data_IF_341925354344
#
_entry.id   IF_341925354344
#
_cell.length_a   1.000
_cell.length_b   1.000
_cell.length_c   1.000
_cell.angle_alpha   90.00
_cell.angle_beta   90.00
_cell.angle_gamma   90.00
#
_symmetry.space_group_name_H-M   'P 1'
#
loop_
_entity.id
_entity.type
_entity.pdbx_description
1 polymer ?
#
# COMPACT_ATOMS: atom_id res chain seq x y z
N UNK A 1 -31.41 16.69 -8.51
CA UNK A 1 -30.49 16.94 -9.69
C UNK A 1 -29.23 16.71 -8.69
N UNK A 2 -29.02 17.71 -7.68
CA UNK A 2 -27.54 17.65 -6.88
C UNK A 2 -27.28 16.00 -6.54
N UNK A 3 -27.94 15.38 -5.81
CA UNK A 3 -28.05 13.58 -5.76
C UNK A 3 -27.87 12.75 -6.76
N UNK A 4 -27.83 13.48 -8.33
CA UNK A 4 -27.30 12.55 -8.83
C UNK A 4 -26.30 13.09 -9.60
N UNK A 5 -25.17 14.19 -9.48
CA UNK A 5 -23.97 14.72 -9.71
C UNK A 5 -23.64 14.36 -9.13
N UNK A 6 -23.78 14.28 -7.55
CA UNK A 6 -22.57 13.80 -6.31
C UNK A 6 -22.55 12.46 -6.43
N UNK A 7 -23.17 11.13 -7.01
CA UNK A 7 -22.63 9.79 -7.27
C UNK A 7 -21.79 9.76 -8.70
N UNK A 8 -21.58 10.48 -9.35
CA UNK A 8 -20.90 10.47 -10.35
C UNK A 8 -19.39 10.75 -10.23
N UNK A 9 -19.59 11.01 -9.00
CA UNK A 9 -17.56 11.59 -8.63
C UNK A 9 -17.03 10.52 -7.49
N UNK A 10 -17.91 9.22 -7.72
CA UNK A 10 -17.73 8.46 -6.78
C UNK A 10 -16.35 7.42 -6.83
N UNK A 11 -15.21 7.12 -6.36
CA UNK A 11 -14.17 6.40 -6.74
C UNK A 11 -14.51 4.80 -5.76
N UNK A 12 -15.20 5.39 -4.73
CA UNK A 12 -15.56 3.93 -3.77
C UNK A 12 -15.65 3.00 -4.41
N UNK A 13 -16.84 3.00 -5.43
CA UNK A 13 -17.43 1.40 -6.48
C UNK A 13 -16.07 1.00 -6.62
N UNK A 14 -15.02 1.52 -7.74
CA UNK A 14 -13.87 0.86 -8.22
C UNK A 14 -12.90 0.46 -7.06
N UNK A 15 -12.49 1.05 -5.95
CA UNK A 15 -11.93 0.95 -4.81
C UNK A 15 -12.48 -0.75 -4.31
N UNK A 16 -13.31 -0.60 -3.84
CA UNK A 16 -14.33 -1.66 -3.43
C UNK A 16 -14.08 -2.87 -4.36
N UNK A 17 -14.45 -2.80 -5.80
CA UNK A 17 -14.37 -3.96 -6.89
C UNK A 17 -13.24 -4.11 -7.37
N UNK A 18 -12.20 -3.63 -7.10
CA UNK A 18 -10.78 -3.81 -7.40
C UNK A 18 -9.98 -4.24 -6.43
N UNK A 19 -10.51 -4.44 -4.98
CA UNK A 19 -9.82 -4.81 -3.57
C UNK A 19 -10.28 -6.24 -3.44
N UNK A 20 -11.72 -6.48 -3.85
CA UNK A 20 -12.09 -7.53 -3.90
C UNK A 20 -11.38 -8.36 -5.16
N UNK A 21 -11.43 -8.04 -6.14
CA UNK A 21 -10.83 -8.45 -7.14
C UNK A 21 -9.39 -8.98 -7.07
N UNK A 22 -8.26 -8.28 -6.72
CA UNK A 22 -7.02 -8.51 -5.68
C UNK A 22 -7.23 -9.69 -4.74
N UNK A 23 -8.18 -9.86 -4.01
CA UNK A 23 -7.80 -10.89 -2.81
C UNK A 23 -8.39 -11.74 -3.57
N UNK A 24 -8.99 -12.17 -4.09
CA UNK A 24 -9.81 -13.70 -4.80
C UNK A 24 -7.97 -13.85 -5.73
N UNK A 25 -7.57 -12.76 -7.05
CA UNK A 25 -6.65 -13.17 -7.40
C UNK A 25 -5.02 -13.63 -6.41
N UNK A 26 -4.84 -13.02 -5.76
CA UNK A 26 -3.82 -13.09 -4.80
C UNK A 26 -3.81 -14.67 -4.46
N UNK A 27 -5.30 -15.21 -3.41
CA UNK A 27 -5.51 -16.25 -2.74
C UNK A 27 -5.09 -17.33 -4.40
N UNK A 28 -5.53 -16.86 -5.38
CA UNK A 28 -5.73 -18.13 -6.48
C UNK A 28 -4.45 -18.49 -7.01
N UNK A 29 -3.64 -17.12 -7.29
CA UNK A 29 -2.12 -17.60 -7.52
C UNK A 29 -1.23 -18.13 -6.97
N UNK A 30 -1.72 -17.72 -5.50
CA UNK A 30 -0.75 -18.47 -4.55
C UNK A 30 -1.07 -20.42 -4.39
N UNK A 31 -1.99 -20.49 -4.64
CA UNK A 31 -2.63 -21.35 -4.52
C UNK A 31 -2.41 -22.36 -5.93
N UNK A 32 -2.99 -21.98 -6.81
CA UNK A 32 -2.27 -22.35 -8.63
C UNK A 32 -0.77 -22.44 -8.48
N UNK A 33 0.11 -21.69 -8.15
CA UNK A 33 1.54 -21.93 -7.87
C UNK A 33 2.26 -22.98 -7.54
N UNK A 34 1.37 -23.04 -6.05
CA UNK A 34 1.65 -24.65 -5.01
C UNK A 34 1.70 -25.38 -5.65
N UNK A 35 0.05 -25.30 -6.21
CA UNK A 35 -0.26 -26.71 -6.95
C UNK A 35 0.53 -27.14 -8.19
N UNK A 36 0.92 -26.55 -8.99
CA UNK A 36 1.96 -26.36 -10.09
C UNK A 36 2.76 -27.17 -9.57
N UNK A 37 3.61 -26.47 -8.71
CA UNK A 37 4.92 -27.23 -8.58
C UNK A 37 4.92 -28.61 -7.21
N UNK A 38 3.66 -28.56 -6.92
CA UNK A 38 3.36 -30.25 -5.92
C UNK A 38 3.16 -31.10 -7.46
N UNK A 39 2.99 -30.63 -8.49
CA UNK A 39 2.61 -31.86 -10.07
C UNK A 39 3.60 -32.42 -10.32
N UNK A 40 4.45 -31.28 -10.44
CA UNK A 40 5.86 -31.33 -11.29
C UNK A 40 6.95 -32.40 -10.19
N UNK A 41 6.84 -32.56 -9.51
CA UNK A 41 7.77 -32.96 -8.58
C UNK A 41 7.57 -34.59 -7.84
N UNK A 42 6.99 -35.31 -8.12
CA UNK A 42 6.44 -36.31 -7.70
C UNK A 42 6.93 -37.53 -7.47
N UNK A 43 7.89 -37.38 -7.68
CA UNK A 43 9.33 -38.45 -7.35
C UNK A 43 9.78 -39.24 -6.76
N UNK A 44 9.69 -37.71 -5.57
CA UNK A 44 11.35 -38.05 -4.50
C UNK A 44 10.60 -38.28 -3.04
N UNK A 45 11.28 -38.68 -1.86
CA UNK A 45 10.97 -38.87 -0.22
C UNK A 45 10.31 -37.52 -0.12
N UNK A 46 9.22 -37.70 0.79
CA UNK A 46 8.33 -36.67 1.08
C UNK A 46 8.75 -35.40 2.24
N UNK A 47 10.07 -35.60 2.72
CA UNK A 47 10.44 -34.71 3.44
C UNK A 47 11.37 -33.84 2.42
N UNK A 48 11.96 -34.06 1.55
CA UNK A 48 13.06 -33.62 0.29
C UNK A 48 11.74 -33.30 -0.48
N UNK A 49 11.13 -33.44 -0.93
CA UNK A 49 10.02 -33.12 -1.69
C UNK A 49 9.29 -31.97 -1.33
N UNK A 50 8.97 -31.65 0.12
CA UNK A 50 8.59 -30.83 0.68
C UNK A 50 9.21 -29.25 0.38
N UNK A 51 10.54 -29.64 1.05
CA UNK A 51 11.52 -28.68 0.81
C UNK A 51 12.32 -28.13 -0.31
N UNK A 52 11.59 -28.65 -1.63
CA UNK A 52 11.88 -28.41 -2.60
C UNK A 52 10.90 -28.21 -3.59
N UNK A 53 9.96 -28.44 -3.30
CA UNK A 53 8.47 -27.47 -3.40
C UNK A 53 8.71 -25.91 -2.85
N UNK A 54 8.68 -25.72 -1.87
CA UNK A 54 8.86 -24.37 -0.86
C UNK A 54 10.03 -23.82 -1.52
N UNK A 55 11.47 -24.20 -2.30
CA UNK A 55 12.31 -23.82 -3.04
C UNK A 55 11.72 -23.01 -4.17
N UNK A 56 11.01 -23.98 -5.12
CA UNK A 56 10.36 -23.69 -6.35
C UNK A 56 9.55 -22.80 -6.27
N UNK A 57 8.51 -22.61 -5.24
CA UNK A 57 7.32 -21.73 -4.93
C UNK A 57 7.85 -19.94 -4.90
N UNK A 58 9.34 -20.19 -3.65
CA UNK A 58 9.32 -18.72 -3.17
C UNK A 58 10.57 -18.37 -4.95
N UNK A 59 11.15 -19.39 -5.28
CA UNK A 59 12.11 -18.89 -6.21
C UNK A 59 11.11 -18.29 -7.73
N UNK A 60 10.03 -18.69 -7.49
CA UNK A 60 8.46 -17.88 -8.43
C UNK A 60 8.54 -16.74 -7.94
N UNK A 61 8.18 -16.47 -7.01
CA UNK A 61 7.85 -15.49 -5.94
C UNK A 61 8.85 -14.50 -5.92
N UNK A 62 10.27 -14.71 -5.91
CA UNK A 62 11.20 -13.83 -5.92
C UNK A 62 11.84 -13.28 -7.62
N UNK A 63 10.97 -13.82 -8.72
CA UNK A 63 11.46 -13.08 -9.30
C UNK A 63 10.07 -12.39 -10.30
N UNK A 64 9.04 -12.80 -9.46
CA UNK A 64 7.59 -12.22 -9.73
C UNK A 64 7.55 -11.47 -9.26
N UNK A 65 7.94 -10.87 -7.78
CA UNK A 65 7.80 -9.70 -7.20
C UNK A 65 9.28 -8.63 -7.39
N UNK A 66 10.60 -9.04 -8.09
CA UNK A 66 11.22 -8.36 -8.53
C UNK A 66 10.60 -7.30 -9.81
N UNK A 67 10.22 -8.48 -10.60
CA UNK A 67 9.25 -7.76 -12.00
C UNK A 67 8.43 -6.58 -11.61
N UNK A 68 7.40 -7.20 -11.15
CA UNK A 68 6.13 -6.28 -10.49
C UNK A 68 6.52 -5.39 -9.91
N UNK A 69 7.55 -5.16 -8.64
CA UNK A 69 7.99 -4.09 -8.02
C UNK A 69 8.58 -3.33 -9.20
N UNK A 70 9.75 -3.74 -9.90
CA UNK A 70 10.80 -2.68 -10.64
C UNK A 70 9.26 -1.97 -12.06
N UNK A 71 8.95 -2.97 -12.73
CA UNK A 71 8.26 -2.40 -13.52
C UNK A 71 7.83 -1.19 -13.76
N UNK A 72 6.29 -1.14 -12.05
CA UNK A 72 6.07 0.55 -12.63
C UNK A 72 7.14 1.45 -12.09
N UNK A 73 8.09 1.67 -11.88
CA UNK A 73 9.17 2.66 -12.01
C UNK A 73 9.51 3.00 -13.19
N UNK A 74 9.55 2.44 -14.75
CA UNK A 74 9.30 3.04 -15.63
C UNK A 74 8.52 3.59 -16.10
N UNK A 75 7.13 3.23 -15.59
CA UNK A 75 6.07 3.87 -16.35
C UNK A 75 5.29 5.06 -15.46
N UNK A 76 4.96 4.74 -14.23
CA UNK A 76 4.12 5.51 -13.25
C UNK A 76 4.55 6.84 -13.27
N UNK A 77 6.06 7.63 -13.74
CA UNK A 77 6.17 8.99 -13.72
C UNK A 77 5.39 9.61 -15.07
N UNK A 78 5.85 8.90 -16.37
CA UNK A 78 5.16 9.02 -17.83
C UNK A 78 3.63 8.69 -17.38
N UNK A 79 2.62 8.10 -17.37
CA UNK A 79 1.42 7.87 -16.59
C UNK A 79 0.63 8.64 -15.90
N UNK A 80 1.51 9.26 -14.55
CA UNK A 80 0.88 10.40 -13.82
C UNK A 80 1.08 11.69 -14.71
N UNK A 81 1.95 12.20 -15.73
CA UNK A 81 2.51 13.17 -16.02
C UNK A 81 1.78 13.41 -17.11
N UNK A 82 0.79 12.02 -18.08
CA UNK A 82 -0.02 12.07 -19.36
C UNK A 82 -1.37 12.33 -18.46
N UNK A 83 -1.83 11.33 -17.13
CA UNK A 83 -2.82 11.85 -16.20
C UNK A 83 -3.04 13.09 -16.27
N UNK A 84 -2.24 14.45 -16.05
CA UNK A 84 -2.37 15.65 -15.32
C UNK A 84 -2.03 16.49 -16.76
N UNK A 85 -1.73 16.17 -18.15
CA UNK A 85 -1.92 17.06 -18.87
C UNK A 85 -3.23 16.49 -20.15
N UNK A 86 -3.70 15.24 -19.96
CA UNK A 86 -4.53 14.95 -21.06
C UNK A 86 -5.74 14.46 -20.49
N UNK A 87 -6.63 13.59 -19.32
CA UNK A 87 -7.04 13.06 -18.95
C UNK A 87 -6.97 12.32 -17.77
N UNK A 88 -7.59 13.20 -16.28
CA UNK A 88 -6.94 12.77 -15.13
C UNK A 88 -7.93 10.96 -14.85
N UNK A 89 -8.73 10.88 -16.14
CA UNK A 89 -8.69 9.05 -15.48
C UNK A 89 -8.19 8.19 -16.11
N UNK A 90 -6.98 8.75 -16.74
CA UNK A 90 -5.68 7.57 -17.22
C UNK A 90 -5.48 6.74 -16.16
N UNK A 91 -4.67 7.72 -15.22
CA UNK A 91 -3.97 7.16 -13.93
C UNK A 91 -4.89 5.73 -13.41
N UNK A 92 -6.35 6.10 -13.85
CA UNK A 92 -6.83 5.10 -13.26
C UNK A 92 -7.12 4.06 -14.22
N UNK A 93 -7.72 4.17 -15.21
CA UNK A 93 -8.05 3.20 -16.52
C UNK A 93 -6.98 2.53 -16.60
N UNK A 94 -6.30 2.41 -17.15
CA UNK A 94 -5.08 2.12 -17.71
C UNK A 94 -4.54 0.79 -16.81
N UNK A 95 -4.27 1.49 -15.56
CA UNK A 95 -3.45 0.23 -14.63
C UNK A 95 -5.18 -0.88 -14.56
N UNK A 96 -6.30 -0.31 -14.35
CA UNK A 96 -7.06 -1.32 -14.80
C UNK A 96 -6.82 -2.45 -16.18
N UNK A 97 -7.00 -2.13 -16.74
CA UNK A 97 -6.86 -2.80 -17.98
C UNK A 97 -5.70 -3.15 -18.15
N UNK A 98 -4.51 -2.79 -17.37
CA UNK A 98 -3.24 -3.62 -17.08
C UNK A 98 -3.51 -4.84 -15.90
N UNK A 99 -4.26 -4.63 -14.98
CA UNK A 99 -4.94 -5.78 -14.19
C UNK A 99 -5.90 -6.73 -14.84
N UNK A 100 -6.90 -6.26 -15.32
CA UNK A 100 -7.62 -7.04 -16.50
C UNK A 100 -7.00 -8.08 -17.44
N UNK A 101 -6.13 -7.88 -17.99
CA UNK A 101 -5.28 -8.29 -19.07
C UNK A 101 -4.54 -9.18 -18.35
N UNK A 102 -3.31 -8.89 -17.26
CA UNK A 102 -2.67 -9.78 -16.30
C UNK A 102 -3.04 -10.89 -15.90
N UNK A 103 -4.61 -10.68 -14.98
CA UNK A 103 -5.07 -11.54 -14.73
C UNK A 103 -5.93 -12.68 -15.17
N UNK A 104 -6.57 -12.33 -16.88
CA UNK A 104 -6.59 -12.85 -17.83
C UNK A 104 -5.69 -13.99 -18.33
N UNK A 105 -4.57 -13.45 -18.05
CA UNK A 105 -3.78 -14.59 -18.80
C UNK A 105 -3.16 -15.48 -17.53
N UNK A 106 -3.26 -15.64 -16.32
CA UNK A 106 -3.68 -16.25 -15.49
C UNK A 106 -4.79 -17.66 -15.44
N UNK A 107 -5.82 -17.10 -15.96
CA UNK A 107 -6.73 -17.85 -16.74
C UNK A 107 -6.42 -18.61 -17.79
N UNK A 108 -5.79 -18.05 -18.65
CA UNK A 108 -5.40 -18.67 -19.90
C UNK A 108 -4.91 -19.61 -19.77
N UNK A 109 -3.07 -19.43 -18.85
CA UNK A 109 -2.09 -20.39 -18.14
C UNK A 109 -2.98 -21.75 -17.62
N UNK A 110 -4.32 -21.61 -16.77
CA UNK A 110 -4.71 -22.44 -16.49
C UNK A 110 -5.73 -23.57 -17.08
N UNK A 111 -6.05 -22.92 -18.33
CA UNK A 111 -7.23 -23.57 -19.33
C UNK A 111 -6.52 -24.62 -20.31
N UNK A 112 -5.34 -23.50 -20.83
CA UNK A 112 -4.64 -24.30 -21.93
C UNK A 112 -2.81 -24.90 -21.63
N UNK A 113 -2.73 -25.44 -19.94
CA UNK A 113 -1.82 -25.80 -19.05
C UNK A 113 -0.09 -25.12 -19.91
N UNK A 114 -0.24 -23.46 -19.72
CA UNK A 114 0.85 -22.89 -20.15
C UNK A 114 1.79 -23.15 -18.77
N UNK A 115 3.68 -23.03 -19.10
CA UNK A 115 4.19 -22.76 -17.98
C UNK A 115 3.77 -21.61 -17.33
N UNK A 116 4.21 -21.99 -15.78
CA UNK A 116 3.61 -20.86 -14.79
C UNK A 116 4.31 -19.41 -14.86
N UNK A 117 5.92 -19.65 -15.93
CA UNK A 117 6.52 -18.94 -16.11
C UNK A 117 6.27 -17.24 -16.75
N UNK A 118 4.59 -17.93 -17.63
CA UNK A 118 4.41 -16.97 -18.13
C UNK A 118 3.62 -15.81 -17.69
N UNK A 119 3.74 -16.10 -16.22
CA UNK A 119 3.27 -14.94 -14.85
C UNK A 119 4.14 -14.11 -14.67
N UNK A 120 5.37 -14.47 -15.30
CA UNK A 120 6.77 -12.71 -14.99
C UNK A 120 6.13 -12.19 -16.52
N UNK A 121 5.51 -12.34 -17.38
CA UNK A 121 5.27 -11.41 -18.58
C UNK A 121 3.84 -10.49 -18.19
N UNK A 122 3.05 -11.39 -17.32
CA UNK A 122 1.80 -10.94 -16.41
C UNK A 122 2.36 -9.57 -15.33
N UNK A 123 3.06 -9.71 -14.98
CA UNK A 123 3.55 -8.99 -14.48
C UNK A 123 4.49 -7.94 -14.67
N UNK A 124 4.92 -7.81 -15.79
CA UNK A 124 5.91 -7.22 -16.55
C UNK A 124 4.70 -6.21 -17.13
N UNK A 125 3.78 -6.73 -17.67
CA UNK A 125 2.43 -5.71 -18.52
C UNK A 125 1.68 -5.27 -17.50
N UNK A 126 1.41 -5.78 -15.99
CA UNK A 126 0.73 -5.46 -14.85
C UNK A 126 1.54 -3.56 -14.53
N UNK A 127 2.81 -4.21 -14.44
CA UNK A 127 3.51 -2.62 -14.24
C UNK A 127 3.91 -1.82 -15.08
N UNK A 128 4.13 -2.45 -16.60
CA UNK A 128 4.06 -0.99 -17.26
C UNK A 128 2.57 -0.42 -17.66
N UNK A 129 1.77 -0.65 -17.37
CA UNK A 129 0.84 -0.11 -17.49
C UNK A 129 0.18 0.79 -15.77
N UNK A 130 1.45 1.07 -15.32
CA UNK A 130 1.40 1.58 -13.82
C UNK A 130 1.15 0.77 -12.81
N UNK A 131 1.20 -0.21 -12.75
CA UNK A 131 0.40 -0.78 -11.53
C UNK A 131 -0.65 -0.23 -10.48
N UNK A 132 -0.09 -0.66 -9.48
CA UNK A 132 -1.15 -0.27 -7.81
C UNK A 132 -0.24 1.20 -7.68
N UNK A 133 0.98 1.40 -7.72
CA UNK A 133 1.38 2.98 -7.35
C UNK A 133 0.45 4.20 -8.13
N UNK A 134 0.48 3.45 -9.51
CA UNK A 134 -0.60 4.94 -10.21
C UNK A 134 -1.86 4.83 -10.14
N UNK A 135 -2.68 3.51 -10.21
CA UNK A 135 -3.65 3.29 -9.95
C UNK A 135 -4.20 4.09 -8.39
N UNK A 136 -3.24 3.46 -7.51
CA UNK A 136 -3.74 4.53 -6.20
C UNK A 136 -3.73 5.85 -6.18
N UNK A 137 -2.49 6.58 -6.82
CA UNK A 137 -2.23 7.61 -7.06
C UNK A 137 -3.37 8.61 -7.44
N UNK A 138 -4.02 7.99 -8.75
CA UNK A 138 -5.04 8.89 -9.38
C UNK A 138 -6.52 8.68 -8.61
N UNK A 139 -6.70 7.30 -7.62
CA UNK A 139 -8.21 7.35 -6.84
C UNK A 139 -7.75 8.06 -5.92
N UNK A 140 -6.91 8.53 -4.94
CA UNK A 140 -6.31 9.26 -4.22
C UNK A 140 -6.65 11.05 -4.78
N UNK A 141 -5.78 11.42 -5.80
CA UNK A 141 -5.80 12.83 -6.68
C UNK A 141 -7.74 12.74 -6.93
N UNK A 142 -8.28 11.72 -7.42
CA UNK A 142 -9.66 12.19 -7.78
C UNK A 142 -10.61 11.96 -6.85
N UNK A 143 -10.08 11.49 -5.88
CA UNK A 143 -11.38 11.63 -4.46
C UNK A 143 -10.73 12.75 -3.55
N UNK A 144 -9.72 13.44 -3.69
CA UNK A 144 -9.49 14.79 -3.58
C UNK A 144 -10.18 16.38 -3.59
N UNK A 145 -10.17 15.94 -5.58
CA UNK A 145 -10.71 17.07 -6.36
C UNK A 145 -12.28 17.06 -6.23
N UNK A 146 -12.93 16.02 -5.48
CA UNK A 146 -14.34 16.21 -5.67
C UNK A 146 -15.21 16.31 -3.93
N UNK A 147 -14.05 16.91 -3.30
CA UNK A 147 -14.24 17.36 -2.39
C UNK A 147 -13.89 18.76 -1.98
N UNK A 148 -15.24 19.14 -0.77
CA UNK A 148 -14.38 20.85 -0.50
C UNK A 148 -13.11 20.76 0.51
N UNK A 149 -12.51 21.55 0.88
CA UNK A 149 -10.98 21.50 1.67
C UNK A 149 -11.13 21.24 3.21
N UNK A 150 -12.52 21.36 4.07
CA UNK A 150 -12.89 20.88 5.62
C UNK A 150 -12.90 19.68 5.03
N UNK A 151 -13.65 18.81 4.18
CA UNK A 151 -14.18 17.55 3.56
C UNK A 151 -13.35 16.17 2.92
N UNK A 152 -11.97 16.97 2.61
CA UNK A 152 -11.02 16.30 1.99
C UNK A 152 -10.42 15.06 2.44
N UNK A 153 -9.98 15.53 3.52
CA UNK A 153 -9.37 14.29 4.78
C UNK A 153 -10.57 13.34 5.14
N UNK A 154 -11.72 13.73 5.24
CA UNK A 154 -13.07 12.47 5.89
C UNK A 154 -12.72 11.60 4.38
N UNK A 155 -13.17 12.27 3.22
CA UNK A 155 -13.11 11.52 2.28
C UNK A 155 -12.38 10.25 1.98
N UNK A 156 -10.63 11.28 1.83
CA UNK A 156 -9.57 10.36 1.75
C UNK A 156 -10.05 8.31 2.70
N UNK A 157 -10.06 9.16 4.05
CA UNK A 157 -10.29 8.22 5.49
C UNK A 157 -11.27 7.07 5.08
N UNK A 158 -12.72 7.59 4.00
CA UNK A 158 -13.19 6.97 3.77
C UNK A 158 -12.91 5.76 2.91
N UNK A 159 -12.07 6.40 1.42
CA UNK A 159 -11.53 5.58 0.73
C UNK A 159 -10.80 4.72 1.24
N UNK A 160 -9.46 4.92 2.01
CA UNK A 160 -9.28 3.95 2.60
C UNK A 160 -9.62 2.69 3.10
N UNK A 161 -10.74 3.13 3.91
CA UNK A 161 -11.73 2.26 5.27
C UNK A 161 -12.97 1.27 3.88
N UNK A 162 -13.04 1.89 3.10
CA UNK A 162 -13.78 1.09 2.23
C UNK A 162 -12.39 -0.36 1.25
N UNK A 163 -11.18 0.56 1.08
CA UNK A 163 -10.43 -0.46 0.61
C UNK A 163 -10.13 -1.76 1.51
N UNK A 164 -9.97 -1.32 2.71
CA UNK A 164 -9.43 -2.27 3.86
C UNK A 164 -10.81 -3.14 3.93
N UNK A 165 -11.96 -2.66 3.93
CA UNK A 165 -13.29 -3.64 4.03
C UNK A 165 -13.31 -4.69 3.06
N UNK A 166 -13.35 -3.75 1.93
CA UNK A 166 -13.34 -4.53 0.60
C UNK A 166 -12.25 -6.08 0.52
N UNK A 167 -11.28 -5.41 1.13
CA UNK A 167 -10.19 -6.33 1.24
C UNK A 167 -10.69 -7.73 2.64
N UNK A 168 -11.00 -7.10 3.66
CA UNK A 168 -11.23 -7.83 4.49
C UNK A 168 -12.23 -9.12 4.26
N UNK A 169 -13.58 -8.47 3.85
CA UNK A 169 -14.32 -9.55 3.05
C UNK A 169 -13.58 -9.99 1.42
N UNK A 170 -13.11 -9.61 1.04
CA UNK A 170 -12.77 -10.59 -0.55
C UNK A 170 -11.81 -11.65 -0.36
N UNK A 171 -11.17 -11.37 1.26
CA UNK A 171 -10.29 -12.34 1.47
C UNK A 171 -10.47 -13.24 1.79
N UNK A 172 -11.94 -13.64 2.68
CA UNK A 172 -12.74 -14.16 3.88
C UNK A 172 -13.76 -15.01 2.17
N UNK A 173 -14.22 -14.32 1.78
CA UNK A 173 -14.61 -14.87 0.44
C UNK A 173 -13.90 -15.88 -0.36
N UNK A 174 -12.97 -15.23 -0.22
CA UNK A 174 -11.71 -16.29 -1.57
C UNK A 174 -11.60 -17.81 -1.36
N UNK A 175 -11.26 -17.79 -0.18
CA UNK A 175 -10.85 -19.57 -0.04
C UNK A 175 -12.32 -20.25 0.27
N UNK A 176 -13.40 -19.65 0.67
CA UNK A 176 -14.73 -20.59 0.56
C UNK A 176 -14.75 -20.98 -1.45
N UNK A 177 -14.64 -19.66 -1.87
CA UNK A 177 -15.39 -19.95 -3.06
C UNK A 177 -13.85 -20.67 -4.19
N UNK A 178 -12.60 -20.50 -3.66
CA UNK A 178 -11.99 -22.09 -3.96
C UNK A 178 -11.99 -23.27 -3.84
N UNK A 179 -12.36 -23.71 -2.51
CA UNK A 179 -13.24 -24.74 -1.93
C UNK A 179 -14.22 -25.53 -2.90
N UNK A 180 -15.64 -24.38 -3.25
CA UNK A 180 -16.79 -24.38 -3.09
C UNK A 180 -17.27 -25.15 -4.61
N UNK A 181 -15.88 -24.69 -5.49
CA UNK A 181 -15.81 -25.05 -6.94
C UNK A 181 -15.06 -25.84 -7.42
N UNK A 182 -14.09 -26.34 -6.35
CA UNK A 182 -13.06 -27.34 -6.89
C UNK A 182 -13.58 -28.90 -7.64
N UNK A 183 -14.03 -28.95 -6.85
CA UNK A 183 -14.98 -30.10 -7.58
C UNK A 183 -15.61 -30.27 -8.95
N UNK A 184 -16.17 -29.13 -9.49
CA UNK A 184 -16.73 -28.73 -10.69
C UNK A 184 -15.76 -28.48 -11.69
N UNK A 185 -15.27 -27.37 -11.31
CA UNK A 185 -14.24 -26.69 -12.26
C UNK A 185 -12.73 -26.93 -12.11
N UNK A 186 -11.50 -27.04 -12.95
CA UNK A 186 -10.09 -26.78 -12.39
C UNK A 186 -10.22 -25.75 -11.13
N UNK A 187 -9.37 -26.36 -10.31
CA UNK A 187 -8.87 -25.47 -8.68
C UNK A 187 -8.83 -24.29 -9.20
N UNK A 188 -9.18 -23.09 -8.85
CA UNK A 188 -8.78 -21.56 -9.01
C UNK A 188 -9.99 -20.95 -10.21
N UNK A 189 -10.05 -21.68 -11.24
CA UNK A 189 -10.60 -20.80 -12.32
C UNK A 189 -11.44 -19.99 -11.75
N UNK A 190 -12.51 -20.08 -11.30
CA UNK A 190 -14.00 -19.48 -10.82
C UNK A 190 -13.62 -18.55 -10.20
N UNK A 191 -12.56 -18.84 -9.14
CA UNK A 191 -11.97 -17.35 -8.61
C UNK A 191 -10.93 -16.54 -9.41
N UNK A 192 -10.71 -16.91 -10.13
CA UNK A 192 -9.50 -15.85 -11.31
C UNK A 192 -10.92 -15.47 -12.11
N UNK A 193 -11.95 -16.17 -12.75
CA UNK A 193 -13.23 -15.72 -13.56
C UNK A 193 -13.62 -14.39 -12.67
N UNK A 194 -14.27 -14.70 -11.65
CA UNK A 194 -14.79 -13.62 -10.65
C UNK A 194 -13.92 -12.67 -10.42
N UNK A 195 -12.63 -12.55 -9.91
CA UNK A 195 -11.93 -11.24 -10.06
C UNK A 195 -11.41 -10.86 -11.45
N UNK A 196 -11.28 -11.32 -12.32
CA UNK A 196 -11.68 -10.61 -14.12
C UNK A 196 -12.95 -10.07 -14.06
N UNK A 197 -14.56 -10.92 -13.68
CA UNK A 197 -15.53 -9.68 -14.24
C UNK A 197 -15.40 -8.39 -13.11
N UNK A 198 -14.60 -8.71 -11.91
CA UNK A 198 -14.76 -7.12 -10.72
C UNK A 198 -13.76 -6.37 -11.77
N UNK A 199 -12.57 -6.72 -12.24
CA UNK A 199 -11.82 -5.83 -12.81
C UNK A 199 -12.46 -5.20 -13.98
N UNK A 200 -13.39 -6.22 -14.98
CA UNK A 200 -14.03 -5.77 -16.19
C UNK A 200 -14.90 -4.38 -15.44
N UNK A 201 -15.96 -4.80 -14.32
CA UNK A 201 -16.78 -3.83 -14.06
C UNK A 201 -16.36 -2.56 -13.49
N UNK A 202 -14.67 -2.62 -12.61
CA UNK A 202 -14.14 -1.44 -12.14
C UNK A 202 -13.91 -0.44 -13.40
N UNK A 203 -13.05 -1.32 -14.72
CA UNK A 203 -12.59 -0.52 -15.86
C UNK A 203 -14.28 0.22 -16.21
N UNK A 204 -15.35 -1.19 -17.00
CA UNK A 204 -16.24 0.01 -17.26
C UNK A 204 -16.88 1.09 -16.54
N UNK A 205 -17.24 0.66 -15.04
CA UNK A 205 -17.41 1.81 -14.70
C UNK A 205 -16.53 3.13 -14.37
N UNK A 206 -15.37 3.14 -14.52
CA UNK A 206 -14.15 4.35 -14.53
C UNK A 206 -14.21 4.69 -15.88
N UNK A 207 -14.56 3.96 -17.06
CA UNK A 207 -15.01 4.88 -18.39
C UNK A 207 -16.39 5.92 -18.58
N UNK A 208 -17.43 5.22 -18.09
CA UNK A 208 -18.72 5.57 -18.73
C UNK A 208 -19.25 6.47 -17.26
N UNK A 209 -18.81 5.89 -15.87
CA UNK A 209 -19.76 6.27 -14.81
C UNK A 209 -19.32 7.48 -14.16
N UNK A 210 -17.53 7.27 -14.12
CA UNK A 210 -16.66 8.08 -13.41
C UNK A 210 -16.42 9.33 -14.29
N UNK A 211 -16.97 10.59 -13.24
CA UNK A 211 -16.99 11.70 -14.04
C UNK A 211 -15.86 12.60 -13.42
N UNK A 212 -14.95 13.09 -14.15
CA UNK A 212 -14.18 14.09 -13.25
C UNK A 212 -14.21 15.64 -13.10
N UNK A 213 -14.13 15.82 -12.40
CA UNK A 213 -14.79 17.33 -11.95
C UNK A 213 -13.41 18.75 -12.83
N UNK A 214 -14.45 19.34 -13.47
CA UNK A 214 -13.45 20.81 -14.44
C UNK A 214 -12.81 21.11 -13.31
N UNK A 215 -11.36 21.24 -13.31
CA UNK A 215 -10.64 22.38 -12.18
C UNK A 215 -11.08 23.49 -12.85
N UNK A 216 -11.21 24.44 -12.17
CA UNK A 216 -11.18 25.69 -12.37
C UNK A 216 -9.88 25.92 -13.05
N UNK A 217 -9.95 27.09 -14.26
CA UNK A 217 -8.51 26.97 -14.95
C UNK A 217 -7.50 27.69 -13.66
N UNK A 218 -6.10 27.21 -13.63
CA UNK A 218 -5.09 27.72 -12.46
C UNK A 218 -4.77 29.15 -13.42
N UNK A 219 -5.29 30.05 -12.35
CA UNK A 219 -4.95 31.38 -13.18
C UNK A 219 -2.81 31.31 -13.45
N UNK A 220 -2.67 30.59 -13.79
CA UNK A 220 -0.45 30.31 -13.55
C UNK A 220 -0.31 30.12 -14.96
N UNK A 221 -1.04 30.20 -15.84
CA UNK A 221 -1.17 30.13 -17.53
C UNK A 221 -1.32 31.30 -18.16
N UNK A 222 -1.16 32.31 -17.49
CA UNK A 222 -1.35 33.44 -17.80
C UNK A 222 -0.26 34.52 -18.12
N UNK A 223 0.65 34.30 -17.51
CA UNK A 223 2.33 35.29 -17.36
C UNK A 223 3.09 34.72 -18.22
N UNK A 224 3.18 34.21 -19.31
CA UNK A 224 4.06 34.07 -20.44
C UNK A 224 3.53 34.10 -21.74
N UNK A 225 3.07 35.41 -21.70
CA UNK A 225 3.00 35.86 -23.11
C UNK A 225 2.20 37.38 -23.41
N UNK A 226 2.27 38.38 -22.30
CA UNK A 226 2.25 39.74 -22.48
C UNK A 226 3.15 40.92 -22.34
N UNK A 227 4.40 40.80 -22.88
CA UNK A 227 5.23 41.86 -22.49
C UNK A 227 4.80 42.54 -24.47
N UNK A 228 4.94 44.01 -24.18
CA UNK A 228 4.25 44.72 -25.49
C UNK A 228 2.60 44.77 -25.44
N UNK A 229 2.00 45.72 -25.03
CA UNK A 229 1.34 46.88 -25.91
C UNK A 229 1.10 48.18 -24.72
N UNK A 230 1.35 48.88 -24.30
CA UNK A 230 0.90 50.34 -23.34
C UNK A 230 -0.53 50.62 -23.61
N UNK A 231 -1.52 50.41 -22.69
CA UNK A 231 -2.78 51.84 -22.63
C UNK A 231 -2.97 51.19 -21.26
N UNK A 232 -3.49 52.71 -20.27
CA UNK A 232 -3.95 53.03 -19.54
C UNK A 232 -4.81 52.42 -18.72
N UNK A 233 -4.41 52.64 -17.11
CA UNK A 233 -5.01 52.37 -16.07
C UNK A 233 -6.40 52.72 -16.07
N UNK A 234 -7.61 52.70 -15.30
CA UNK A 234 -8.78 53.05 -15.02
C UNK A 234 -8.41 52.57 -13.58
N UNK A 235 -8.54 53.28 -12.17
CA UNK A 235 -8.18 53.17 -11.09
C UNK A 235 -9.77 52.82 -10.26
N UNK A 236 -10.57 52.11 -9.42
CA UNK A 236 -11.58 52.35 -8.76
C UNK A 236 -11.17 51.81 -7.55
N UNK A 237 -11.35 53.90 -7.15
CA UNK A 237 -11.25 53.94 -5.13
C UNK A 237 -12.83 52.61 -5.32
N UNK A 238 -12.91 52.66 -3.90
CA UNK A 238 -13.84 52.57 -2.83
C UNK A 238 -13.79 51.03 -1.97
N UNK A 239 -14.00 51.67 -0.15
CA UNK A 239 -14.52 51.24 0.60
C UNK A 239 -13.61 50.05 1.28
N UNK A 240 -13.04 50.83 2.19
CA UNK A 240 -12.73 50.44 3.62
C UNK A 240 -14.02 49.88 4.08
N UNK A 241 -13.93 48.55 4.66
CA UNK A 241 -14.51 48.06 5.62
C UNK A 241 -14.04 47.34 6.38
N UNK A 242 -14.21 47.40 7.99
CA UNK A 242 -13.28 46.55 9.37
C UNK A 242 -14.03 45.51 9.80
N UNK A 243 -12.94 44.59 9.26
CA UNK A 243 -13.09 43.13 9.65
C UNK A 243 -11.93 43.08 11.19
N UNK A 244 -12.39 42.53 11.82
CA UNK A 244 -11.52 42.43 13.38
C UNK A 244 -10.42 41.36 13.18
N UNK A 245 -9.71 41.18 13.37
CA UNK A 245 -8.44 40.11 13.38
C UNK A 245 -8.42 38.98 14.44
N UNK A 246 -9.22 37.70 13.41
CA UNK A 246 -8.97 37.16 14.26
C UNK A 246 -7.95 36.24 14.66
N UNK A 247 -7.37 35.70 15.81
CA UNK A 247 -6.58 35.35 16.19
C UNK A 247 -6.26 33.87 15.52
N UNK A 248 -5.16 34.41 14.40
CA UNK A 248 -4.05 33.41 13.75
C UNK A 248 -3.09 32.98 15.12
N UNK A 249 -3.49 31.67 15.48
CA UNK A 249 -2.45 30.99 16.59
C UNK A 249 -1.66 30.87 15.93
N UNK A 250 -0.36 31.76 15.99
CA UNK A 250 0.97 31.67 15.41
C UNK A 250 1.68 30.14 15.40
N UNK A 251 1.45 29.47 14.13
CA UNK A 251 2.60 28.32 14.46
C UNK A 251 4.19 28.93 14.08
N UNK A 252 4.89 29.07 14.90
CA UNK A 252 6.46 29.29 14.93
C UNK A 252 6.65 28.97 13.84
N UNK A 253 7.33 28.99 12.92
CA UNK A 253 8.24 27.89 11.71
C UNK A 253 9.27 27.45 12.17
N UNK A 254 9.04 26.32 12.40
CA UNK A 254 10.02 25.01 13.08
C UNK A 254 10.87 25.01 12.03
N UNK A 255 12.27 25.74 12.42
CA UNK A 255 13.92 26.00 11.40
C UNK A 255 13.86 24.30 10.93
N UNK A 256 14.37 24.25 9.45
CA UNK A 256 13.90 22.79 8.79
C UNK A 256 15.04 22.30 9.13
N UNK A 257 15.03 21.30 9.73
CA UNK A 257 16.71 20.18 10.63
C UNK A 257 16.86 19.23 9.65
N UNK A 258 17.59 19.84 8.69
CA UNK A 258 18.20 18.34 7.62
C UNK A 258 18.28 17.37 8.43
N UNK A 259 18.60 17.16 9.61
CA UNK A 259 19.12 16.27 10.92
C UNK A 259 17.66 14.87 10.91
N UNK A 260 16.86 16.01 11.54
CA UNK A 260 15.66 15.43 11.28
C UNK A 260 14.96 14.57 9.98
N UNK A 261 14.64 15.17 9.12
CA UNK A 261 15.15 14.59 7.72
C UNK A 261 15.03 13.17 7.73
N UNK A 262 16.58 13.49 7.34
CA UNK A 262 17.77 12.48 7.37
C UNK A 262 17.11 11.18 8.62
N UNK A 263 17.34 11.40 9.77
CA UNK A 263 16.67 10.40 10.56
C UNK A 263 15.45 9.66 10.87
N UNK A 264 14.27 10.72 10.01
CA UNK A 264 13.26 9.52 9.69
C UNK A 264 13.21 9.02 8.48
N UNK A 265 14.11 9.09 7.80
CA UNK A 265 14.08 8.58 6.31
C UNK A 265 14.77 6.91 6.75
N UNK A 266 15.93 7.40 7.25
CA UNK A 266 16.50 5.77 8.16
C UNK A 266 15.31 5.21 8.66
N UNK A 267 14.71 5.51 9.69
CA UNK A 267 13.32 4.78 10.79
C UNK A 267 12.35 4.19 9.49
N UNK A 268 12.25 5.40 8.34
CA UNK A 268 11.08 4.61 8.01
C UNK A 268 11.80 3.58 6.85
N UNK A 269 13.10 3.46 6.19
CA UNK A 269 13.66 2.23 5.78
C UNK A 269 13.14 0.88 6.30
N UNK A 270 14.27 1.44 7.47
CA UNK A 270 14.22 0.04 8.23
C UNK A 270 13.28 -0.56 9.11
N UNK A 271 12.00 0.38 8.93
CA UNK A 271 10.70 0.28 9.58
C UNK A 271 10.25 -0.90 8.27
N UNK A 272 9.90 -0.11 7.26
CA UNK A 272 9.74 -0.65 5.75
C UNK A 272 10.26 -2.16 5.51
N UNK A 273 11.89 -1.96 5.45
CA UNK A 273 12.56 -3.43 5.35
C UNK A 273 11.46 -4.44 6.41
N UNK A 274 11.85 -4.39 7.71
CA UNK A 274 11.15 -5.26 8.55
C UNK A 274 9.78 -5.78 8.72
N UNK A 275 8.73 -5.04 8.05
CA UNK A 275 7.37 -5.27 7.41
C UNK A 275 7.39 -5.72 5.99
N UNK A 276 8.11 -5.41 5.14
CA UNK A 276 8.15 -6.01 3.47
C UNK A 276 8.83 -7.76 4.18
N UNK A 277 10.06 -7.52 4.67
CA UNK A 277 10.25 -8.95 4.89
C UNK A 277 9.44 -10.38 5.38
N UNK A 278 8.63 -9.25 6.36
CA UNK A 278 7.84 -10.31 7.46
C UNK A 278 6.65 -10.98 6.40
N UNK A 279 6.19 -9.38 5.78
CA UNK A 279 4.70 -9.94 4.41
C UNK A 279 5.31 -10.74 3.55
N UNK A 280 6.17 -10.59 3.34
CA UNK A 280 6.51 -11.93 1.34
C UNK A 280 6.80 -13.06 2.07
N UNK A 281 7.38 -13.13 3.22
CA UNK A 281 7.80 -14.80 3.44
C UNK A 281 6.49 -15.66 4.01
N UNK A 282 5.51 -14.77 4.63
CA UNK A 282 4.82 -15.34 5.08
C UNK A 282 3.23 -16.05 4.70
N UNK A 283 2.93 -15.76 3.67
CA UNK A 283 2.19 -16.61 2.49
C UNK A 283 2.98 -18.23 2.17
N UNK A 284 4.14 -18.17 2.17
CA UNK A 284 4.67 -19.26 2.37
C UNK A 284 4.95 -19.95 3.53
N UNK A 285 5.40 -19.28 4.52
CA UNK A 285 5.69 -20.36 5.99
C UNK A 285 4.18 -20.63 6.58
N UNK A 286 2.54 -20.10 6.22
CA UNK A 286 1.75 -20.91 5.89
C UNK A 286 1.16 -21.93 5.54
N UNK A 287 1.78 -22.34 4.66
CA UNK A 287 1.51 -23.32 3.60
C UNK A 287 2.36 -24.23 4.34
N UNK A 288 3.51 -24.45 4.58
CA UNK A 288 4.45 -25.22 5.34
C UNK A 288 3.84 -25.71 6.58
N UNK A 289 4.48 -27.40 6.86
CA UNK A 289 4.26 -27.95 8.19
C UNK A 289 5.26 -27.02 9.03
N UNK A 290 4.41 -26.85 10.65
CA UNK A 290 3.35 -27.07 10.99
C UNK A 290 1.75 -26.44 10.95
N UNK A 291 1.98 -25.15 10.11
CA UNK A 291 0.43 -25.31 10.18
C UNK A 291 -0.15 -26.11 8.59
N UNK A 292 0.38 -26.17 7.32
CA UNK A 292 0.02 -26.50 6.08
C UNK A 292 -1.65 -25.90 6.15
N UNK A 293 -1.58 -24.85 6.00
CA UNK A 293 -2.97 -23.99 5.91
C UNK A 293 -3.79 -24.54 3.96
N UNK A 294 -4.56 -24.48 4.48
CA UNK A 294 -5.92 -24.96 2.97
C UNK A 294 -6.31 -23.54 2.58
N UNK A 295 -7.07 -23.54 1.63
CA UNK A 295 -7.62 -22.17 1.19
C UNK A 295 -8.19 -21.44 1.87
N UNK A 296 -9.14 -21.91 2.73
CA UNK A 296 -9.84 -20.95 3.64
C UNK A 296 -9.43 -20.24 4.36
N UNK A 297 -8.07 -21.45 5.48
CA UNK A 297 -7.27 -20.74 6.59
C UNK A 297 -6.39 -19.41 6.14
N UNK A 298 -6.24 -19.87 4.51
CA UNK A 298 -5.47 -18.63 3.91
C UNK A 298 -6.11 -17.33 3.83
N UNK A 299 -7.42 -17.54 3.24
CA UNK A 299 -8.44 -16.29 2.93
C UNK A 299 -8.30 -15.55 4.31
N UNK A 300 -8.79 -16.39 5.78
CA UNK A 300 -8.85 -16.16 6.88
C UNK A 300 -7.21 -15.39 7.51
N UNK A 301 -6.21 -15.55 7.15
CA UNK A 301 -4.75 -15.53 7.37
C UNK A 301 -4.66 -13.82 7.01
N UNK A 302 -5.05 -13.70 5.67
CA UNK A 302 -5.09 -12.44 4.69
C UNK A 302 -6.29 -10.93 5.18
N UNK A 303 -7.38 -11.74 5.82
CA UNK A 303 -8.43 -10.84 6.26
C UNK A 303 -8.37 -10.37 7.46
N UNK A 304 -7.10 -11.10 8.42
CA UNK A 304 -6.33 -10.66 9.38
C UNK A 304 -5.53 -9.61 9.21
N UNK A 305 -4.93 -9.62 7.86
CA UNK A 305 -4.00 -8.62 7.76
C UNK A 305 -4.76 -7.02 7.25
N UNK A 306 -6.01 -7.29 6.62
CA UNK A 306 -6.97 -6.09 6.66
C UNK A 306 -7.75 -5.76 7.36
N UNK A 307 -7.66 -6.65 8.84
CA UNK A 307 -8.14 -5.85 9.91
C UNK A 307 -7.01 -4.95 10.66
N UNK A 308 -6.30 -5.46 10.68
CA UNK A 308 -4.90 -4.51 10.94
C UNK A 308 -4.49 -3.40 10.27
N UNK A 309 -4.75 -3.28 8.84
CA UNK A 309 -4.89 -1.93 8.54
C UNK A 309 -6.33 -0.87 8.78
N UNK A 310 -7.36 -1.20 8.50
CA UNK A 310 -8.85 -0.89 9.53
C UNK A 310 -8.50 -0.23 10.76
N UNK A 311 -7.78 -1.07 11.79
CA UNK A 311 -7.63 -1.30 12.98
C UNK A 311 -6.19 0.19 13.41
N UNK A 312 -5.32 0.19 12.33
CA UNK A 312 -4.42 1.20 12.51
C UNK A 312 -4.75 2.50 12.06
N UNK A 313 -5.24 2.13 10.76
CA UNK A 313 -6.00 3.63 10.35
C UNK A 313 -7.08 4.52 11.46
N UNK A 314 -8.01 3.61 11.44
CA UNK A 314 -8.78 4.44 12.99
C UNK A 314 -7.83 4.47 14.21
N UNK A 315 -6.99 4.45 14.49
CA UNK A 315 -6.11 4.26 15.29
C UNK A 315 -5.33 5.89 14.84
N UNK A 316 -5.02 6.33 14.09
CA UNK A 316 -4.13 7.06 13.22
C UNK A 316 -5.54 8.25 13.49
N UNK A 317 -6.52 8.19 13.38
CA UNK A 317 -7.58 9.20 13.40
C UNK A 317 -8.00 9.06 14.94
N UNK A 318 -8.14 8.31 15.95
CA UNK A 318 -8.27 8.58 16.72
C UNK A 318 -7.31 9.11 17.36
N UNK A 319 -6.24 8.29 17.70
CA UNK A 319 -4.83 8.80 18.62
C UNK A 319 -4.26 10.65 17.92
N UNK A 320 -4.09 10.60 16.92
CA UNK A 320 -3.70 11.72 16.35
C UNK A 320 -4.39 13.04 17.27
N UNK A 321 -5.38 12.53 17.96
CA UNK A 321 -6.37 13.98 18.76
C UNK A 321 -5.55 14.10 20.17
N UNK A 322 -5.02 12.97 20.91
CA UNK A 322 -4.53 12.64 22.10
C UNK A 322 -2.82 12.53 22.47
N UNK A 323 -2.77 11.73 21.58
CA UNK A 323 -1.10 11.62 21.20
C UNK A 323 -0.22 12.56 19.99
N UNK A 324 1.27 12.75 20.60
CA UNK A 324 2.37 13.25 19.67
C UNK A 324 2.64 12.07 18.27
N UNK A 325 3.05 12.86 17.33
CA UNK A 325 2.99 11.63 16.09
C UNK A 325 4.56 10.63 16.64
N UNK A 326 5.66 11.53 17.38
CA UNK A 326 6.47 10.37 17.77
C UNK A 326 5.81 9.06 18.63
N UNK A 327 4.66 9.57 19.74
CA UNK A 327 4.64 8.50 20.45
C UNK A 327 3.58 7.08 19.89
N UNK A 328 2.90 8.24 18.69
CA UNK A 328 2.14 7.18 17.22
C UNK A 328 2.81 5.97 16.98
N UNK A 329 4.39 6.76 16.35
CA UNK A 329 5.34 5.96 15.91
C UNK A 329 5.59 4.43 17.03
N UNK A 330 5.99 5.22 17.77
CA UNK A 330 6.59 3.98 18.55
C UNK A 330 5.59 2.89 19.49
N UNK A 331 4.28 3.33 19.65
CA UNK A 331 3.43 2.47 19.66
C UNK A 331 3.24 1.26 18.41
N UNK A 332 3.09 1.95 17.40
CA UNK A 332 3.32 1.28 16.19
C UNK A 332 4.24 0.05 15.67
N UNK A 333 5.56 0.79 15.75
CA UNK A 333 6.87 -0.48 15.84
C UNK A 333 6.89 -1.19 16.67
N UNK A 334 6.49 -0.83 17.99
CA UNK A 334 6.36 -1.76 18.97
C UNK A 334 5.12 -2.61 19.09
N UNK A 335 4.15 -2.69 18.47
CA UNK A 335 2.80 -3.44 18.25
C UNK A 335 3.51 -4.71 16.96
N UNK A 336 4.25 -4.04 16.33
CA UNK A 336 4.52 -4.58 14.73
C UNK A 336 5.36 -5.86 15.81
N UNK A 337 6.87 -5.06 16.06
CA UNK A 337 8.28 -6.12 16.56
C UNK A 337 7.61 -7.16 17.06
N UNK A 338 6.70 -7.05 18.36
CA UNK A 338 6.21 -7.82 19.09
C UNK A 338 5.36 -8.97 18.70
N UNK A 339 4.56 -8.48 17.89
CA UNK A 339 3.76 -9.24 17.22
C UNK A 339 4.39 -10.31 15.92
N UNK A 340 5.26 -9.86 15.32
CA UNK A 340 6.32 -10.63 14.56
C UNK A 340 7.42 -11.91 15.33
N UNK A 341 8.02 -10.79 16.26
CA UNK A 341 8.34 -11.97 17.38
C UNK A 341 7.51 -13.31 17.83
N UNK A 342 6.20 -13.20 18.48
CA UNK A 342 5.72 -14.45 18.35
C UNK A 342 5.24 -14.89 17.19
N UNK A 343 5.19 -14.40 15.64
CA UNK A 343 5.37 -15.02 14.88
C UNK A 343 6.09 -16.22 14.38
N UNK A 344 7.43 -15.87 14.78
CA UNK A 344 8.56 -16.52 14.38
C UNK A 344 8.57 -18.04 15.24
N UNK A 345 7.58 -17.67 16.49
CA UNK A 345 7.24 -18.89 17.68
C UNK A 345 5.78 -19.18 16.71
N UNK A 346 5.32 -19.39 16.26
CA UNK A 346 4.22 -19.88 15.63
C UNK A 346 3.90 -21.13 14.96
N UNK A 347 3.29 -22.22 15.89
CA UNK A 347 3.40 -23.74 15.12
C UNK A 347 2.05 -24.02 15.42
N UNK A 348 0.89 -23.41 16.03
CA UNK A 348 -0.49 -23.33 15.89
C UNK A 348 -1.32 -22.36 15.75
N UNK A 349 -2.13 -22.61 14.70
CA UNK A 349 -3.22 -21.55 14.13
C UNK A 349 -3.82 -20.39 15.02
N UNK A 350 -3.99 -20.98 16.22
CA UNK A 350 -4.67 -19.69 16.86
C UNK A 350 -3.49 -18.77 17.33
N UNK A 351 -2.22 -19.16 17.53
CA UNK A 351 -1.03 -18.72 17.89
C UNK A 351 -0.29 -17.15 16.98
N UNK A 352 -0.72 -17.92 15.59
CA UNK A 352 -1.08 -16.80 14.24
C UNK A 352 -2.08 -15.53 14.87
N UNK A 353 -3.34 -16.03 15.13
CA UNK A 353 -4.53 -14.48 15.24
C UNK A 353 -3.51 -13.82 17.00
N UNK A 354 -3.33 -14.70 17.74
CA UNK A 354 -2.43 -13.75 18.86
C UNK A 354 -1.51 -12.54 18.31
N UNK A 355 -0.49 -13.38 17.37
CA UNK A 355 0.01 -12.59 16.59
C UNK A 355 -0.39 -11.03 16.06
N UNK A 356 -0.88 -11.48 14.89
CA UNK A 356 -2.22 -10.97 14.33
C UNK A 356 -2.69 -9.75 15.19
N UNK A 357 -3.32 -10.08 16.12
CA UNK A 357 -4.08 -9.34 17.11
C UNK A 357 -3.21 -7.89 18.19
N UNK A 358 -2.02 -8.66 18.41
CA UNK A 358 -0.55 -7.19 18.52
C UNK A 358 -0.50 -6.83 17.82
N UNK A 359 -0.61 -7.06 16.49
CA UNK A 359 -0.06 -6.30 15.50
C UNK A 359 -1.03 -5.24 14.72
N UNK A 360 -2.12 -5.07 15.61
CA UNK A 360 -3.62 -4.09 15.08
C UNK A 360 -2.86 -2.48 15.20
N UNK A 361 -1.57 -2.03 15.37
CA UNK A 361 -0.72 -1.03 15.09
C UNK A 361 0.08 -0.89 14.18
N UNK A 362 0.57 -2.20 14.04
CA UNK A 362 1.67 -1.91 12.67
C UNK A 362 1.71 -1.19 11.63
N UNK A 363 0.61 -0.34 11.22
CA UNK A 363 0.33 0.28 9.96
C UNK A 363 0.28 2.20 10.27
N UNK A 364 0.51 1.64 11.49
CA UNK A 364 0.81 3.12 12.29
C UNK A 364 1.95 3.98 11.68
N UNK A 365 2.99 3.47 11.55
CA UNK A 365 4.40 3.87 11.51
C UNK A 365 4.56 5.23 10.34
N UNK A 366 4.51 4.42 9.10
CA UNK A 366 4.50 4.98 7.69
C UNK A 366 4.00 6.28 7.24
N UNK A 367 2.55 6.44 7.62
CA UNK A 367 1.31 7.47 7.42
C UNK A 367 2.28 8.67 8.20
N UNK A 368 2.46 7.77 9.90
CA UNK A 368 2.75 9.27 10.49
C UNK A 368 4.13 9.50 10.58
N UNK A 369 5.12 9.22 10.18
CA UNK A 369 6.68 9.48 9.71
C UNK A 369 6.18 10.48 8.18
N UNK A 370 5.47 10.32 7.42
CA UNK A 370 5.18 11.04 6.15
C UNK A 370 4.57 11.91 7.09
N UNK A 371 3.75 12.37 7.61
CA UNK A 371 2.82 13.30 8.17
C UNK A 371 4.17 14.48 9.10
N UNK A 372 4.67 13.82 9.78
CA UNK A 372 6.34 14.48 10.49
C UNK A 372 7.18 15.04 9.19
N UNK A 373 7.43 14.45 8.31
CA UNK A 373 8.50 14.89 7.64
C UNK A 373 7.90 15.87 6.97
N UNK A 374 6.42 16.00 6.44
CA UNK A 374 5.40 17.13 5.81
C UNK A 374 5.70 18.71 6.80
N UNK A 375 5.66 18.60 8.05
CA UNK A 375 5.96 19.71 9.22
C UNK A 375 7.50 19.99 8.94
N UNK A 376 8.92 18.83 8.39
CA UNK A 376 9.86 19.47 8.94
C UNK A 376 10.51 20.10 7.51
N UNK A 377 9.77 20.13 6.54
CA UNK A 377 10.10 20.45 5.16
C UNK A 377 9.24 21.49 4.79
N UNK A 378 10.15 22.57 4.26
CA UNK A 378 9.61 23.94 2.75
C UNK A 378 8.98 23.82 2.35
N UNK A 379 7.62 24.38 1.86
CA UNK A 379 6.71 23.95 1.36
C UNK A 379 7.04 24.32 -0.69
N UNK A 380 8.33 25.10 -0.97
CA UNK A 380 8.56 24.54 -2.28
C UNK A 380 9.84 22.96 -2.15
N UNK A 381 10.23 22.66 -1.20
CA UNK A 381 10.73 20.78 -1.23
C UNK A 381 10.18 20.01 -1.19
N UNK A 382 8.65 20.14 -0.18
CA UNK A 382 7.99 19.02 0.36
C UNK A 382 7.62 17.76 -0.88
N UNK A 383 7.15 18.27 -2.40
CA UNK A 383 7.64 17.28 -3.17
C UNK A 383 8.08 16.45 -3.44
N UNK A 384 9.40 17.21 -3.51
CA UNK A 384 10.88 16.20 -3.72
C UNK A 384 11.31 15.35 -3.35
N UNK A 385 11.01 15.52 -1.21
CA UNK A 385 11.29 15.01 -0.08
C UNK A 385 10.42 13.69 -0.23
N UNK A 386 8.91 13.59 -0.71
CA UNK A 386 8.03 12.20 -0.86
C UNK A 386 8.14 11.50 -1.80
N UNK A 387 8.41 12.28 -2.87
CA UNK A 387 8.99 11.21 -3.97
C UNK A 387 10.38 10.25 -3.39
N UNK A 388 11.29 11.17 -3.22
CA UNK A 388 12.20 10.45 -2.77
C UNK A 388 12.59 9.54 -1.82
N UNK A 389 11.62 9.62 -0.42
CA UNK A 389 10.68 9.01 0.16
C UNK A 389 10.10 7.15 -0.60
N UNK A 390 9.21 8.32 -1.21
CA UNK A 390 8.60 6.78 -1.87
C UNK A 390 9.09 5.86 -2.90
N UNK A 391 10.35 6.87 -3.71
CA UNK A 391 11.27 5.51 -4.31
C UNK A 391 12.32 4.90 -3.36
N UNK A 392 12.86 5.43 -2.43
CA UNK A 392 13.98 4.59 -1.26
C UNK A 392 12.75 3.78 -0.83
N UNK A 393 11.34 3.73 -0.71
CA UNK A 393 10.80 2.58 -0.21
C UNK A 393 10.56 1.81 -1.12
N UNK A 394 9.97 1.72 -2.45
CA UNK A 394 9.77 1.16 -3.42
C UNK A 394 11.28 -0.20 -3.76
N UNK A 395 12.21 1.03 -3.74
CA UNK A 395 13.93 -0.06 -4.12
C UNK A 395 14.19 -1.08 -2.30
N UNK A 396 13.82 -0.11 -1.09
CA UNK A 396 13.79 -1.38 -0.04
C UNK A 396 13.28 -2.63 -0.43
N UNK A 397 11.67 -2.62 -0.72
CA UNK A 397 10.46 -3.32 -0.99
C UNK A 397 11.24 -4.56 -1.95
N UNK A 398 11.76 -3.65 -2.91
CA UNK A 398 12.30 -5.05 -3.87
C UNK A 398 13.18 -5.83 -3.48
N UNK A 399 14.41 -5.64 -2.76
CA UNK A 399 15.80 -5.65 -2.63
C UNK A 399 15.59 -6.39 -1.24
N UNK A 400 14.44 -6.39 -0.40
CA UNK A 400 14.35 -7.18 0.94
C UNK A 400 13.28 -7.49 0.33
N UNK A 401 12.42 -8.15 -0.62
CA UNK A 401 11.97 -9.36 -0.79
C UNK A 401 12.28 -10.37 -1.49
N UNK A 402 13.60 -9.84 -2.20
CA UNK A 402 14.55 -11.14 -2.86
C UNK A 402 15.44 -11.87 -1.67
N UNK A 403 16.33 -10.40 -1.07
CA UNK A 403 16.82 -10.68 0.33
C UNK A 403 16.32 -12.16 1.60
N UNK A 404 14.82 -11.64 1.65
CA UNK A 404 14.10 -12.20 2.53
C UNK A 404 13.82 -13.77 2.26
N UNK A 405 13.56 -13.71 0.79
CA UNK A 405 12.64 -15.01 0.26
C UNK A 405 14.28 -15.75 -0.07
N UNK A 406 15.08 -15.32 0.09
CA UNK A 406 16.52 -16.22 -0.42
C UNK A 406 17.10 -16.88 0.90
N UNK A 407 16.92 -16.05 2.05
CA UNK A 407 17.41 -16.11 3.21
C UNK A 407 16.41 -17.31 3.77
N UNK A 408 14.79 -17.26 3.66
CA UNK A 408 13.79 -18.53 3.94
C UNK A 408 14.15 -19.31 2.81
N UNK A 409 14.62 -19.70 1.91
CA UNK A 409 14.93 -20.87 1.39
C UNK A 409 16.16 -21.62 1.97
N UNK A 410 17.09 -20.84 2.38
CA UNK A 410 18.59 -21.29 3.15
C UNK A 410 18.20 -21.52 4.32
N UNK A 411 17.26 -21.34 5.12
CA UNK A 411 16.54 -21.62 6.53
C UNK A 411 15.70 -22.53 6.27
N UNK A 412 15.44 -23.26 5.48
CA UNK A 412 13.93 -23.49 5.57
C UNK A 412 14.50 -25.20 6.71
N UNK A 413 15.36 -25.68 6.62
CA UNK A 413 16.14 -26.90 6.68
C UNK A 413 15.88 -27.41 8.28
N UNK A 414 15.93 -26.18 9.07
CA UNK A 414 16.94 -25.73 10.74
C UNK A 414 15.80 -24.98 11.25
N UNK A 415 15.12 -23.40 10.58
CA UNK A 415 14.31 -23.01 11.65
C UNK A 415 13.35 -21.98 10.66
N UNK A 416 11.95 -22.31 10.04
CA UNK A 416 11.59 -21.43 8.91
C UNK A 416 10.68 -20.27 9.96
N UNK A 417 10.90 -20.37 10.99
CA UNK A 417 10.68 -18.95 11.65
C UNK A 417 11.89 -18.03 11.92
N UNK A 418 12.91 -17.81 11.18
CA UNK A 418 14.09 -17.40 11.20
C UNK A 418 14.21 -15.78 10.43
N UNK A 419 13.51 -15.56 9.60
CA UNK A 419 12.65 -14.22 8.66
C UNK A 419 12.03 -13.51 9.59
N UNK A 420 11.07 -14.16 10.33
CA UNK A 420 10.25 -13.37 11.37
C UNK A 420 11.46 -12.63 12.53
N UNK A 421 11.96 -13.36 12.96
CA UNK A 421 13.22 -12.92 14.17
C UNK A 421 13.91 -11.89 13.27
N UNK A 422 14.69 -12.09 12.52
CA UNK A 422 15.38 -11.07 11.35
C UNK A 422 14.34 -9.81 11.18
N UNK A 423 13.14 -9.40 10.95
CA UNK A 423 12.54 -8.48 10.50
C UNK A 423 12.00 -7.92 12.70
N UNK A 424 11.71 -9.25 13.28
CA UNK A 424 11.85 -8.42 14.69
C UNK A 424 13.40 -7.56 14.76
N UNK A 425 14.61 -8.27 14.64
CA UNK A 425 15.57 -7.34 14.56
C UNK A 425 15.76 -5.73 14.32
N UNK A 426 15.20 -5.68 12.30
CA UNK A 426 15.04 -4.78 11.97
C UNK A 426 14.04 -4.24 12.55
N UNK A 427 12.88 -3.95 12.86
CA UNK A 427 12.18 -3.03 13.69
C UNK A 427 12.39 -2.72 14.92
N UNK A 428 12.89 -3.43 15.83
CA UNK A 428 13.77 -3.34 16.86
C UNK A 428 14.82 -1.82 16.45
N UNK A 429 15.73 -2.32 15.61
CA UNK A 429 16.51 -1.08 15.34
C UNK A 429 15.99 -0.01 14.37
N UNK A 430 14.95 0.10 14.10
CA UNK A 430 14.23 1.65 13.58
C UNK A 430 13.72 2.35 14.92
N UNK A 431 13.93 1.94 15.81
CA UNK A 431 13.33 2.49 17.32
C UNK A 431 14.50 3.30 17.58
N UNK A 432 15.85 2.90 17.05
CA UNK A 432 16.80 3.81 17.31
C UNK A 432 16.87 5.32 17.08
N UNK A 433 16.63 5.15 15.55
CA UNK A 433 17.08 6.82 15.07
C UNK A 433 15.55 7.43 15.79
N UNK A 434 14.01 6.47 15.67
CA UNK A 434 13.00 7.43 16.44
C UNK A 434 13.38 7.91 17.71
N UNK A 435 13.92 7.48 18.63
CA UNK A 435 14.67 7.47 20.09
C UNK A 435 15.03 9.06 19.71
N UNK A 436 16.10 8.85 19.44
CA UNK A 436 16.81 10.28 18.75
C UNK A 436 15.95 11.42 18.74
N UNK A 437 15.38 11.33 17.66
CA UNK A 437 14.25 12.53 17.32
C UNK A 437 13.50 12.60 18.59
N UNK A 438 12.72 11.87 19.22
CA UNK A 438 11.84 11.93 20.43
C UNK A 438 12.59 12.54 21.59
N UNK A 439 13.88 12.37 21.92
CA UNK A 439 14.66 13.18 22.44
C UNK A 439 15.04 14.89 22.18
N UNK A 440 15.01 14.93 20.93
CA UNK A 440 15.46 16.09 20.66
C UNK A 440 14.37 16.90 20.37
N UNK A 441 13.02 16.57 20.18
CA UNK A 441 12.08 17.11 20.37
C UNK A 441 11.47 17.44 21.64
N UNK A 442 11.45 16.59 22.73
CA UNK A 442 11.27 16.92 24.06
C UNK A 442 12.38 18.17 24.55
N UNK A 443 13.56 18.20 24.37
CA UNK A 443 14.90 19.03 24.39
C UNK A 443 14.13 20.24 24.08
N UNK A 444 14.17 20.72 23.39
CA UNK A 444 13.19 22.02 22.18
C UNK A 444 12.13 22.51 23.14
N UNK A 445 11.03 21.43 23.32
CA UNK A 445 10.30 21.58 24.36
C UNK A 445 10.20 22.30 25.69
N UNK A 446 11.27 21.76 26.24
CA UNK A 446 11.81 22.10 27.48
C UNK A 446 12.53 23.45 27.88
N UNK A 447 13.35 23.44 26.72
CA UNK A 447 14.08 25.39 26.57
C UNK A 447 12.85 26.41 26.12
N UNK A 448 11.97 25.78 26.40
CA UNK A 448 10.69 27.24 25.61
C UNK A 448 9.97 27.44 26.92
N UNK A 449 9.66 26.39 27.42
CA UNK A 449 9.33 26.59 29.04
C UNK A 449 10.08 27.20 29.91
N UNK A 450 11.20 27.53 29.94
CA UNK A 450 12.02 27.63 30.90
C UNK A 450 12.22 29.09 30.42
N UNK A 451 12.04 29.35 29.23
CA UNK A 451 12.21 30.87 28.54
C UNK A 451 10.85 31.57 28.67
N UNK A 452 9.96 30.89 29.04
CA UNK A 452 8.15 31.61 29.64
C UNK A 452 7.99 31.82 30.62
N UNK A 453 9.00 30.99 31.67
CA UNK A 453 8.51 32.03 33.38
C UNK A 453 9.86 32.79 33.86
#
# INVERSE_FOLDING_TARGET
MVGMTMMRTWVEPVVMGSQVASAFYDTALLLVVKNYYNQTNSTAPSHLLQDAQQKAVSNFYIIYNLVLGLSPLVSAYGLSKLGDNIHRKIPICLPLLGYLGSKSLLLLLMLLDWPIEVMYGAAAFNGLTGGFTTFWAGIMALGSLGSSESRRSLRLIIIELVYGLAGFLGSMASGYLFVGFSNRYREGTVLVSCSIACYAFCLLYSIFVLVVPKSAPSCTAKAKGVEEIGGQVPACTGAAESAQPSESSSKTPVTPSKLIIIILFVAAILYDLAVVGAMNVLPLFLLREPLSWNAVQIGYGNAAGYAIFITSFLGVFVFSRYLRDITMIIIGVVSFTTGVLIMAFVQWTFLFYIARAVMLFALIPLPTIRSMLSKHVEGSSYGKVFVLLQLSLVITGVVTSTVFNKIYQSTLNWYSGFCFILSFLAGCLSLLPLSIVAIKQHSTTGSFQILTK
#
